data_IF_491026876664
#
_entry.id   IF_491026876664
#
_cell.length_a   1.000
_cell.length_b   1.000
_cell.length_c   1.000
_cell.angle_alpha   90.00
_cell.angle_beta   90.00
_cell.angle_gamma   90.00
#
_symmetry.space_group_name_H-M   'P 1'
#
loop_
_entity.id
_entity.type
_entity.pdbx_description
1 polymer ?
#
# COMPACT_ATOMS: atom_id res chain seq x y z
N UNK A 1 -13.38 -8.04 10.50
CA UNK A 1 -13.12 -6.78 9.96
C UNK A 1 -14.06 -7.03 8.49
N UNK A 2 -15.24 -6.20 9.02
CA UNK A 2 -16.61 -6.45 8.15
C UNK A 2 -16.24 -4.60 6.90
N UNK A 3 -16.44 -4.88 6.32
CA UNK A 3 -16.40 -4.37 4.94
C UNK A 3 -16.98 -2.85 5.04
N UNK A 4 -18.35 -2.73 5.78
CA UNK A 4 -18.51 -1.49 6.34
C UNK A 4 -17.36 -0.41 6.99
N UNK A 5 -16.49 -1.23 7.50
CA UNK A 5 -15.68 -0.15 7.79
C UNK A 5 -14.58 0.76 6.97
N UNK A 6 -15.39 1.01 5.66
CA UNK A 6 -14.09 1.07 4.19
C UNK A 6 -14.70 2.65 4.14
N UNK A 7 -15.98 3.01 4.80
CA UNK A 7 -16.64 4.10 3.85
C UNK A 7 -16.52 5.40 4.22
N UNK A 8 -14.87 5.59 5.18
CA UNK A 8 -15.20 7.20 5.82
C UNK A 8 -13.94 7.84 5.90
N UNK A 9 -12.73 7.57 4.50
CA UNK A 9 -12.25 8.39 4.28
C UNK A 9 -12.70 9.68 3.21
N UNK A 10 -11.92 11.06 3.52
CA UNK A 10 -12.67 11.72 2.12
C UNK A 10 -11.78 11.24 1.02
N UNK A 11 -12.46 11.24 -0.12
CA UNK A 11 -12.57 11.01 -1.07
C UNK A 11 -11.04 11.00 -2.21
N UNK A 12 -10.36 11.03 -1.70
CA UNK A 12 -9.06 11.32 -1.84
C UNK A 12 -7.94 10.10 -1.60
N UNK A 13 -7.05 9.85 -2.58
CA UNK A 13 -6.10 8.83 -1.77
C UNK A 13 -5.03 9.90 -0.94
N UNK A 14 -4.78 8.71 -0.20
CA UNK A 14 -4.33 8.96 0.65
C UNK A 14 -2.60 9.12 0.30
N UNK A 15 -1.52 9.76 0.69
CA UNK A 15 -0.29 10.00 0.38
C UNK A 15 0.65 8.73 0.53
N UNK A 16 1.91 8.79 -0.23
CA UNK A 16 2.82 7.97 -0.03
C UNK A 16 3.45 7.28 1.40
N UNK A 17 3.29 8.77 1.85
CA UNK A 17 4.28 8.84 3.37
C UNK A 17 3.13 8.02 4.46
N UNK A 18 2.03 9.03 4.35
CA UNK A 18 0.98 7.15 5.11
C UNK A 18 0.58 5.88 4.73
N UNK A 19 0.43 5.58 3.28
CA UNK A 19 0.97 4.30 3.05
C UNK A 19 2.20 3.73 3.89
N UNK A 20 3.31 4.27 3.61
CA UNK A 20 4.64 4.10 3.91
C UNK A 20 4.44 3.73 5.81
N UNK A 21 3.39 4.97 6.61
CA UNK A 21 3.71 4.33 7.67
C UNK A 21 2.36 3.49 8.40
N UNK A 22 1.16 3.60 7.70
CA UNK A 22 0.44 2.16 7.61
C UNK A 22 1.19 0.63 7.01
N UNK A 23 2.22 0.66 6.34
CA UNK A 23 2.95 -0.48 5.89
C UNK A 23 3.45 -0.83 6.93
N UNK A 24 4.75 -0.10 7.68
CA UNK A 24 5.13 0.24 9.29
C UNK A 24 4.75 -0.45 10.54
N UNK A 25 3.29 -0.14 10.58
CA UNK A 25 1.95 -0.83 11.45
C UNK A 25 2.11 0.70 12.13
N UNK A 26 2.80 1.76 11.92
CA UNK A 26 2.39 3.28 12.54
C UNK A 26 1.63 4.02 12.25
N UNK A 27 0.85 4.77 13.04
CA UNK A 27 -0.20 5.58 12.47
C UNK A 27 -1.73 5.20 13.01
N UNK A 28 -2.55 5.82 12.79
CA UNK A 28 -3.90 5.40 12.77
C UNK A 28 -4.61 4.99 11.38
N UNK A 29 -4.47 4.16 11.07
CA UNK A 29 -4.67 3.15 9.27
C UNK A 29 -5.87 3.12 9.77
N UNK A 30 -6.86 2.73 10.15
CA UNK A 30 -8.22 2.85 10.57
C UNK A 30 -8.87 3.63 9.53
N UNK A 31 -8.29 4.97 9.70
CA UNK A 31 -9.07 5.98 9.06
C UNK A 31 -9.69 5.64 7.48
N UNK A 32 -8.85 5.48 6.88
CA UNK A 32 -8.58 5.31 5.22
C UNK A 32 -8.83 3.99 4.76
N UNK A 33 -9.48 3.46 3.68
CA UNK A 33 -9.63 2.11 3.55
C UNK A 33 -8.31 1.22 2.85
N UNK A 34 -7.34 2.78 2.07
CA UNK A 34 -6.60 1.66 1.40
C UNK A 34 -5.27 2.28 2.01
N UNK A 35 -4.88 2.63 3.61
CA UNK A 35 -4.03 2.54 4.57
C UNK A 35 -4.05 1.52 5.14
N UNK A 36 -5.69 1.04 5.67
CA UNK A 36 -5.61 -0.34 5.75
C UNK A 36 -5.38 -1.31 5.50
N UNK A 37 -6.16 -1.24 3.87
CA UNK A 37 -5.10 -1.97 3.22
C UNK A 37 -3.66 -2.57 2.85
N UNK A 38 -2.97 -1.36 2.87
CA UNK A 38 -1.47 -1.37 2.81
C UNK A 38 -1.29 -1.99 4.25
N UNK A 39 -1.84 -1.14 5.47
CA UNK A 39 -1.30 -2.51 6.59
C UNK A 39 -1.18 -3.84 6.37
N UNK A 40 -2.25 -4.40 5.86
CA UNK A 40 -2.79 -6.11 5.82
C UNK A 40 -2.36 -6.43 5.19
N UNK A 41 -1.49 -5.66 3.64
CA UNK A 41 -0.64 -6.08 2.54
C UNK A 41 0.32 -6.16 3.30
N UNK A 42 1.18 -5.73 4.01
CA UNK A 42 2.40 -5.56 4.78
C UNK A 42 2.55 -5.99 5.35
N UNK A 43 1.46 -6.46 6.04
CA UNK A 43 1.56 -8.04 7.51
C UNK A 43 1.42 -9.02 7.10
N UNK A 44 1.02 -9.19 5.46
CA UNK A 44 1.16 -10.83 4.83
C UNK A 44 2.35 -10.90 4.20
N UNK A 45 3.29 -9.76 3.68
CA UNK A 45 4.36 -9.82 3.49
C UNK A 45 5.33 -10.44 4.61
N UNK A 46 5.34 -9.70 5.50
CA UNK A 46 5.89 -10.19 6.73
C UNK A 46 6.13 -11.39 6.58
N UNK A 47 4.10 -11.97 7.16
CA UNK A 47 3.88 -13.31 7.66
C UNK A 47 4.09 -14.38 6.63
N UNK A 48 4.73 -14.13 5.32
CA UNK A 48 4.76 -15.12 4.29
C UNK A 48 5.53 -16.19 4.85
N UNK A 49 4.93 -17.29 5.13
CA UNK A 49 5.86 -18.78 5.47
C UNK A 49 5.56 -18.87 4.40
N UNK A 50 6.94 -20.19 4.12
CA UNK A 50 6.73 -21.36 2.73
C UNK A 50 6.09 -21.99 2.73
N UNK A 51 5.23 -22.84 3.71
CA UNK A 51 4.77 -23.49 3.90
C UNK A 51 2.86 -23.11 3.63
N UNK A 52 2.12 -21.59 3.79
CA UNK A 52 1.59 -21.32 3.66
C UNK A 52 1.30 -19.79 2.64
N UNK A 53 2.40 -19.74 1.90
CA UNK A 53 2.62 -19.56 0.62
C UNK A 53 1.09 -19.24 -0.24
N UNK A 54 0.35 -20.57 -0.42
CA UNK A 54 -0.43 -20.06 -1.31
C UNK A 54 -1.77 -19.25 -0.54
N UNK A 55 -2.05 -19.54 0.28
CA UNK A 55 -3.12 -19.04 1.56
C UNK A 55 -2.80 -17.82 1.62
N UNK A 56 -1.79 -17.09 1.73
CA UNK A 56 -1.07 -15.97 1.98
C UNK A 56 -1.49 -14.96 0.67
N UNK A 57 -0.98 -15.81 -0.41
CA UNK A 57 -1.24 -14.90 -1.72
C UNK A 57 -2.82 -15.07 -2.32
N UNK A 58 -3.87 -15.91 -1.65
CA UNK A 58 -5.01 -15.88 -2.00
C UNK A 58 -5.65 -14.40 -0.94
N UNK A 59 -5.54 -14.73 0.17
CA UNK A 59 -5.76 -13.55 0.97
C UNK A 59 -5.42 -11.87 0.48
N UNK A 60 -3.92 -12.10 0.04
CA UNK A 60 -3.53 -11.24 -0.84
C UNK A 60 -4.10 -10.41 -1.96
N UNK A 61 -4.54 -11.35 -2.66
CA UNK A 61 -5.98 -10.81 -3.79
C UNK A 61 -6.86 -10.52 -3.58
N UNK A 62 -7.71 -10.94 -2.72
CA UNK A 62 -8.87 -10.72 -1.94
C UNK A 62 -8.58 -9.13 -1.48
N UNK A 63 -7.40 -8.76 -0.62
CA UNK A 63 -7.23 -7.61 -0.45
C UNK A 63 -6.95 -6.81 -1.69
N UNK A 64 -6.00 -7.08 -2.20
CA UNK A 64 -6.04 -5.99 -3.86
C UNK A 64 -7.38 -6.02 -4.57
N UNK A 65 -8.49 -7.12 -4.53
CA UNK A 65 -9.69 -7.03 -5.43
C UNK A 65 -10.79 -5.92 -4.40
N UNK A 66 -10.39 -6.25 -3.32
CA UNK A 66 -11.28 -4.90 -2.23
C UNK A 66 -10.87 -3.35 -2.37
N UNK A 67 -9.38 -2.98 -2.06
CA UNK A 67 -9.35 -1.97 -2.80
C UNK A 67 -9.34 -1.43 -4.03
N UNK A 68 -9.60 -2.26 -4.89
CA UNK A 68 -9.68 -1.89 -6.37
C UNK A 68 -11.14 -1.51 -6.43
N UNK A 69 -11.54 -2.32 -6.05
CA UNK A 69 -13.51 -2.27 -5.38
C UNK A 69 -13.60 -1.17 -5.39
N UNK A 70 -12.99 -0.43 -4.02
CA UNK A 70 -12.63 0.84 -3.81
C UNK A 70 -12.93 1.97 -4.62
N UNK A 71 -11.27 1.95 -4.68
CA UNK A 71 -11.08 2.60 -6.07
C UNK A 71 -12.20 2.81 -7.57
N UNK A 72 -12.88 1.66 -7.90
CA UNK A 72 -13.98 1.30 -8.66
C UNK A 72 -14.87 2.42 -8.12
N UNK A 73 -15.14 2.51 -7.21
CA UNK A 73 -16.53 3.22 -6.67
C UNK A 73 -16.24 4.82 -6.78
N UNK A 74 -14.92 5.29 -5.89
CA UNK A 74 -14.49 6.08 -5.56
C UNK A 74 -13.52 7.44 -6.69
N UNK A 75 -13.00 6.95 -7.35
CA UNK A 75 -11.95 7.83 -8.35
C UNK A 75 -12.46 7.69 -9.52
N UNK A 76 -12.31 8.58 -10.74
CA UNK A 76 -12.45 8.50 -11.95
C UNK A 76 -12.21 7.58 -12.98
N UNK A 77 -12.75 7.11 -13.89
CA UNK A 77 -12.64 5.75 -14.77
C UNK A 77 -11.26 6.43 -15.64
N UNK A 78 -11.17 7.99 -16.12
CA UNK A 78 -10.06 7.97 -16.74
C UNK A 78 -8.95 7.57 -16.58
N UNK A 79 -8.76 7.89 -15.02
CA UNK A 79 -7.30 7.61 -14.34
C UNK A 79 -6.63 6.39 -13.88
N UNK A 80 -7.82 5.25 -14.48
CA UNK A 80 -7.28 4.32 -14.01
C UNK A 80 -6.26 2.98 -15.05
N UNK A 81 -5.46 3.71 -15.40
CA UNK A 81 -4.14 2.74 -16.45
C UNK A 81 -3.54 1.45 -15.32
N UNK A 82 -3.89 1.48 -14.10
CA UNK A 82 -3.53 0.42 -13.37
C UNK A 82 -4.06 0.18 -12.09
N UNK A 83 -4.32 -0.96 -11.59
CA UNK A 83 -4.99 -1.19 -10.60
C UNK A 83 -3.92 -0.94 -9.48
N UNK A 84 -4.62 0.06 -8.41
CA UNK A 84 -4.02 0.50 -7.06
C UNK A 84 -4.06 -0.27 -6.54
N UNK A 85 -5.22 -1.12 -6.00
CA UNK A 85 -4.54 -2.47 -5.20
C UNK A 85 -2.93 -3.22 -5.24
N UNK A 86 -3.22 -4.14 -6.78
CA UNK A 86 -1.77 -4.56 -7.03
C UNK A 86 -0.45 -3.28 -6.82
N UNK A 87 -0.57 -2.05 -7.42
CA UNK A 87 0.19 -1.01 -6.84
C UNK A 87 0.37 -1.15 -5.49
N UNK A 88 -0.02 -0.72 -4.38
CA UNK A 88 0.12 -0.57 -2.98
C UNK A 88 0.00 -1.95 -2.29
N UNK A 89 0.28 -2.89 -3.24
CA UNK A 89 0.71 -4.47 -2.91
C UNK A 89 2.05 -4.72 -3.02
N UNK A 90 2.83 -3.87 -4.22
CA UNK A 90 4.11 -3.72 -4.48
C UNK A 90 4.65 -2.38 -3.37
N UNK A 91 4.12 -1.52 -3.33
CA UNK A 91 4.46 -0.28 -2.33
C UNK A 91 4.91 -0.86 -1.10
N UNK A 92 3.84 -1.75 -0.38
CA UNK A 92 3.60 -2.60 0.47
C UNK A 92 5.06 -3.71 1.18
N UNK A 93 5.55 -4.44 0.16
CA UNK A 93 6.47 -5.06 -0.30
C UNK A 93 8.09 -4.63 -0.28
N UNK A 94 7.88 -3.70 -1.19
CA UNK A 94 9.20 -2.88 -1.17
C UNK A 94 9.42 -2.08 0.41
N UNK A 95 8.11 -1.66 0.82
CA UNK A 95 8.23 -0.81 2.75
C UNK A 95 9.11 -1.96 3.61
N UNK A 96 8.52 -3.16 3.02
CA UNK A 96 8.80 -4.30 4.06
C UNK A 96 9.85 -4.72 4.17
N UNK A 97 10.74 -4.79 2.78
CA UNK A 97 12.03 -5.38 2.52
C UNK A 97 12.47 -4.10 3.01
N UNK A 98 12.30 -2.89 2.71
CA UNK A 98 13.39 -1.85 3.38
C UNK A 98 13.64 -1.38 4.63
N UNK A 99 12.29 -1.95 5.66
CA UNK A 99 12.85 -2.05 7.06
C UNK A 99 12.92 -3.63 7.75
N UNK A 100 13.01 -4.53 6.56
CA UNK A 100 13.84 -5.59 7.04
C UNK A 100 15.66 -5.43 6.83
N UNK A 101 15.70 -4.69 5.55
CA UNK A 101 16.99 -4.37 5.50
C UNK A 101 17.57 -3.63 5.97
N UNK A 102 17.11 -2.48 7.14
CA UNK A 102 17.51 -2.16 8.23
C UNK A 102 18.20 -2.50 9.27
N UNK A 103 16.87 -3.95 9.84
CA UNK A 103 16.97 -4.63 10.65
C UNK A 103 17.96 -5.54 10.52
N UNK A 104 18.52 -5.91 9.26
CA UNK A 104 19.80 -7.11 9.18
C UNK A 104 20.78 -6.02 9.05
N UNK A 105 20.73 -5.03 8.16
CA UNK A 105 22.06 -3.88 8.59
C UNK A 105 22.70 -4.01 9.97
N UNK A 106 21.77 -3.83 11.03
CA UNK A 106 22.54 -2.87 12.18
C UNK A 106 22.53 -4.96 12.84
N UNK A 107 22.58 -5.81 12.40
CA UNK A 107 23.05 -6.89 13.18
C UNK A 107 23.93 -8.26 12.34
N UNK A 108 23.71 -8.15 11.49
CA UNK A 108 24.39 -9.02 10.69
C UNK A 108 25.02 -8.55 8.90
N UNK A 109 25.12 -6.75 9.33
CA UNK A 109 26.44 -6.31 7.88
C UNK A 109 25.47 -6.70 6.50
N UNK A 110 24.08 -6.23 6.11
CA UNK A 110 23.71 -5.96 5.12
C UNK A 110 24.43 -4.96 3.96
N UNK A 111 25.11 -5.65 3.15
CA UNK A 111 26.21 -4.91 1.90
C UNK A 111 25.32 -3.26 1.51
N UNK A 112 26.21 -3.18 1.35
CA UNK A 112 25.67 -1.26 0.98
C UNK A 112 25.20 -1.37 -0.15
N UNK A 113 25.28 -2.26 -1.31
CA UNK A 113 24.48 -2.51 -2.36
C UNK A 113 23.06 -3.13 -1.94
N UNK A 114 22.79 -4.08 -1.39
CA UNK A 114 21.92 -4.77 -0.99
C UNK A 114 20.56 -3.36 -0.50
N UNK A 115 21.47 -2.56 0.29
CA UNK A 115 20.56 -1.60 0.89
C UNK A 115 20.41 -0.32 -0.08
N UNK A 116 21.02 -0.26 -0.58
CA UNK A 116 20.78 0.99 -1.97
C UNK A 116 20.03 0.08 -3.15
N UNK A 117 19.53 -1.35 -3.13
CA UNK A 117 18.99 -1.79 -4.51
C UNK A 117 17.60 -1.38 -3.85
N UNK A 118 17.26 -2.02 -2.40
CA UNK A 118 16.19 -2.31 -1.97
C UNK A 118 15.37 -0.69 -1.63
N UNK A 119 15.78 0.21 -1.06
CA UNK A 119 15.92 1.64 -0.89
C UNK A 119 15.72 2.37 -2.34
N UNK A 120 16.47 1.94 -3.69
CA UNK A 120 16.00 2.27 -4.88
C UNK A 120 14.53 1.87 -5.58
N UNK A 121 14.36 0.97 -5.47
CA UNK A 121 12.92 0.21 -5.49
C UNK A 121 12.20 1.22 -4.89
N UNK A 122 12.00 0.84 -3.45
CA UNK A 122 10.91 1.41 -2.84
C UNK A 122 10.48 3.11 -3.47
N UNK A 123 12.08 3.49 -3.59
CA UNK A 123 11.90 5.14 -3.60
C UNK A 123 11.14 5.01 -5.57
N UNK A 124 11.38 4.36 -6.24
CA UNK A 124 10.27 4.33 -7.47
C UNK A 124 8.65 3.83 -7.47
N UNK A 125 8.28 3.15 -6.53
CA UNK A 125 7.06 2.84 -5.73
C UNK A 125 6.54 3.81 -4.88
N UNK A 126 7.06 4.79 -4.51
CA UNK A 126 6.47 6.06 -3.54
C UNK A 126 6.82 6.88 -4.54
N UNK A 127 7.30 7.64 -5.63
CA UNK A 127 7.47 8.53 -6.76
C UNK A 127 5.89 8.24 -7.71
N UNK A 128 5.96 6.87 -8.26
CA UNK A 128 4.80 6.26 -9.14
C UNK A 128 3.47 6.53 -8.11
N UNK A 129 3.23 6.19 -7.04
CA UNK A 129 2.09 6.57 -6.22
C UNK A 129 1.95 8.26 -6.63
N UNK A 130 2.96 8.90 -6.30
CA UNK A 130 2.44 10.61 -5.88
C UNK A 130 2.01 10.64 -7.43
N UNK A 131 2.36 10.22 -8.53
CA UNK A 131 2.04 10.63 -9.70
C UNK A 131 0.23 10.17 -9.87
N UNK A 132 0.26 8.83 -9.45
CA UNK A 132 -0.95 8.20 -9.38
C UNK A 132 -1.99 9.58 -8.35
N UNK A 133 -1.50 9.54 -7.26
CA UNK A 133 -2.38 10.60 -6.62
C UNK A 133 -2.96 11.86 -7.31
N UNK A 134 -1.45 12.58 -7.80
CA UNK A 134 -1.49 13.83 -8.42
C UNK A 134 -2.74 13.81 -9.99
N UNK A 135 -2.95 12.34 -10.48
CA UNK A 135 -3.62 12.28 -11.56
C UNK A 135 -5.02 11.80 -11.09
N UNK A 136 -5.27 11.08 -10.29
CA UNK A 136 -6.69 10.66 -9.64
C UNK A 136 -7.63 11.60 -9.25
N UNK A 137 -8.70 11.68 -9.96
CA UNK A 137 -9.87 12.86 -9.19
C UNK A 137 -10.55 12.30 -8.71
N UNK A 138 -11.16 12.41 -7.64
CA UNK A 138 -12.10 11.94 -6.82
C UNK A 138 -13.52 11.90 -7.76
N UNK A 139 -14.52 11.45 -8.12
CA UNK A 139 -15.98 11.32 -8.17
C UNK A 139 -16.36 12.61 -7.49
N UNK A 140 -16.48 12.28 -6.31
CA UNK A 140 -17.32 13.53 -5.92
C UNK A 140 -16.69 14.63 -5.35
N UNK A 141 -16.25 15.36 -5.80
CA UNK A 141 -16.26 17.09 -5.66
C UNK A 141 -17.29 17.10 -4.13
N UNK A 142 -17.15 17.33 -2.82
CA UNK A 142 -17.58 17.75 -1.68
C UNK A 142 -17.31 19.15 -2.11
N UNK A 143 -18.22 19.87 -2.70
CA UNK A 143 -18.04 21.36 -2.85
C UNK A 143 -18.88 21.89 -0.71
N UNK A 144 -18.14 22.68 -0.61
CA UNK A 144 -18.26 22.64 1.00
C UNK A 144 -19.28 23.70 1.12
N UNK A 145 -19.89 23.70 2.24
CA UNK A 145 -21.34 24.88 2.32
C UNK A 145 -20.51 26.04 2.03
#
# INVERSE_FOLDING_TARGET
>A
MTIDSLARGDGCLPDWHELWAAARGNGDFGRHPITAGAYELARSHRLQQPRRRTQTSRRRGVLIQAIDAWADEYLRPADRQVSIGSYIDKLAAAAVAADEALRCDQHEGTTGEGLHKVFTEAARWAAGWTEIVDTAAPRTYRVGP
#
